data_IF_346010413424
#
_entry.id   IF_346010413424
#
_cell.length_a   1.000
_cell.length_b   1.000
_cell.length_c   1.000
_cell.angle_alpha   90.00
_cell.angle_beta   90.00
_cell.angle_gamma   90.00
#
_symmetry.space_group_name_H-M   'P 1'
#
loop_
_entity.id
_entity.type
_entity.pdbx_description
1 polymer ?
#
# COMPACT_ATOMS: atom_id res chain seq x y z
N UNK A 1 -5.78 6.12 11.09
CA UNK A 1 -5.82 5.72 9.95
C UNK A 1 -6.85 4.37 9.69
N UNK A 2 -7.26 4.26 8.17
CA UNK A 2 -8.19 3.93 7.93
C UNK A 2 -8.07 2.69 7.05
N UNK A 3 -8.63 1.27 7.27
CA UNK A 3 -9.07 0.61 5.79
C UNK A 3 -10.25 0.50 5.88
N UNK A 4 -10.40 -0.32 4.34
CA UNK A 4 -11.69 -0.69 4.26
C UNK A 4 -11.87 -1.33 2.57
N UNK A 5 -12.75 -2.39 2.38
CA UNK A 5 -12.68 -3.10 1.58
C UNK A 5 -14.50 -3.00 0.84
N UNK A 6 -13.72 -3.21 -0.81
CA UNK A 6 -14.75 -2.89 -1.37
C UNK A 6 -14.81 -4.31 -2.34
N UNK A 7 -16.02 -5.16 -1.49
CA UNK A 7 -16.17 -6.17 -1.56
C UNK A 7 -16.40 -6.45 -3.68
N UNK A 8 -17.25 -5.57 -4.31
CA UNK A 8 -17.39 -5.47 -5.82
C UNK A 8 -16.17 -5.63 -6.73
N UNK A 9 -15.22 -4.85 -6.23
CA UNK A 9 -14.31 -4.56 -6.61
C UNK A 9 -12.59 -5.30 -6.33
N UNK A 10 -13.01 -5.83 -5.29
CA UNK A 10 -11.74 -6.59 -4.06
C UNK A 10 -10.37 -5.86 -4.22
N UNK A 11 -11.03 -4.52 -3.48
CA UNK A 11 -9.46 -3.63 -3.64
C UNK A 11 -9.69 -3.02 -2.10
N UNK A 12 -8.30 -2.90 -1.61
CA UNK A 12 -8.30 -2.97 -0.14
C UNK A 12 -7.45 -1.41 -0.39
N UNK A 13 -7.74 -0.23 0.54
CA UNK A 13 -7.12 0.68 0.32
C UNK A 13 -6.92 0.86 2.28
N UNK A 14 -5.65 1.24 1.90
CA UNK A 14 -4.65 1.33 2.91
C UNK A 14 -4.11 2.75 3.06
N UNK A 15 -3.80 3.10 4.43
CA UNK A 15 -3.38 4.83 4.38
C UNK A 15 -2.62 5.08 5.76
N UNK A 16 -1.38 5.21 5.19
CA UNK A 16 -0.06 5.18 5.66
C UNK A 16 0.58 6.73 5.91
N UNK A 17 -0.56 7.70 5.43
CA UNK A 17 -0.03 9.26 5.34
C UNK A 17 0.54 9.29 6.85
N UNK A 18 1.70 10.33 7.65
CA UNK A 18 1.83 10.02 8.55
C UNK A 18 2.47 9.58 9.76
N UNK A 19 2.60 8.35 9.21
CA UNK A 19 2.92 7.40 9.91
C UNK A 19 4.91 7.56 9.63
N UNK A 20 5.37 6.76 10.52
CA UNK A 20 7.17 6.80 10.14
C UNK A 20 6.83 5.70 9.89
N UNK A 21 8.11 6.01 8.67
CA UNK A 21 8.49 4.68 7.46
C UNK A 21 8.62 3.67 8.11
N UNK A 22 9.61 3.20 9.03
CA UNK A 22 9.59 1.96 9.40
C UNK A 22 7.93 1.40 10.70
N UNK A 23 7.38 2.37 11.41
CA UNK A 23 5.87 2.35 11.27
C UNK A 23 4.73 1.55 10.44
N UNK A 24 4.92 2.27 9.54
CA UNK A 24 4.43 1.99 7.94
C UNK A 24 4.81 0.68 7.40
N UNK A 25 6.21 0.66 7.37
CA UNK A 25 6.89 -0.85 6.81
C UNK A 25 6.62 -2.23 7.42
N UNK A 26 6.17 -2.04 8.82
CA UNK A 26 6.12 -3.36 9.23
C UNK A 26 4.34 -3.23 9.54
N UNK A 27 3.56 -2.56 9.39
CA UNK A 27 2.07 -2.32 9.11
C UNK A 27 1.63 -3.19 7.70
N UNK A 28 2.13 -2.66 6.75
CA UNK A 28 2.10 -2.87 5.58
C UNK A 28 2.71 -4.13 5.00
N UNK A 29 3.72 -4.41 5.91
CA UNK A 29 4.15 -6.11 5.51
C UNK A 29 2.77 -6.58 6.09
N UNK A 30 2.22 -7.05 7.03
CA UNK A 30 1.33 -7.37 7.87
C UNK A 30 0.35 -7.14 6.74
N UNK A 31 -0.09 -5.83 6.64
CA UNK A 31 -1.43 -6.32 6.16
C UNK A 31 -1.86 -7.10 4.30
N UNK A 32 -0.84 -6.73 3.93
CA UNK A 32 -0.25 -7.65 2.38
C UNK A 32 -0.07 -8.48 2.81
N UNK A 33 0.43 -9.57 3.98
CA UNK A 33 0.38 -11.08 4.57
C UNK A 33 -0.84 -11.61 4.61
N UNK A 34 -2.06 -10.96 5.05
CA UNK A 34 -2.82 -11.25 5.78
C UNK A 34 -4.50 -10.65 5.27
N UNK A 35 -4.11 -9.85 3.91
CA UNK A 35 -4.94 -9.48 3.20
C UNK A 35 -5.90 -11.02 2.62
N UNK A 36 -7.20 -10.90 2.83
CA UNK A 36 -8.29 -11.85 1.96
C UNK A 36 -7.59 -12.49 0.77
N UNK A 37 -7.68 -13.70 0.44
CA UNK A 37 -7.17 -14.00 -1.00
C UNK A 37 -7.65 -13.70 -2.34
N UNK A 38 -8.89 -13.32 -1.62
CA UNK A 38 -9.67 -12.26 -3.13
C UNK A 38 -9.43 -11.21 -3.32
N UNK A 39 -8.39 -10.21 -2.51
CA UNK A 39 -8.66 -8.97 -2.65
C UNK A 39 -6.91 -8.94 -4.03
N UNK A 40 -7.82 -8.61 -5.29
CA UNK A 40 -6.33 -8.70 -6.18
C UNK A 40 -5.66 -6.97 -6.34
N UNK A 41 -6.11 -6.17 -5.42
CA UNK A 41 -5.35 -4.43 -5.27
C UNK A 41 -5.40 -3.97 -4.39
N UNK A 42 -4.17 -3.33 -3.44
CA UNK A 42 -4.22 -2.46 -2.48
C UNK A 42 -3.77 -1.10 -2.89
N UNK A 43 -4.50 0.03 -2.48
CA UNK A 43 -3.93 1.12 -3.23
C UNK A 43 -3.90 1.55 -1.47
N UNK A 44 -2.32 2.27 -1.77
CA UNK A 44 -1.25 2.74 -0.68
C UNK A 44 -1.51 4.31 -0.71
N UNK A 45 -2.51 4.91 0.50
CA UNK A 45 -2.22 6.02 0.24
C UNK A 45 -0.87 6.54 1.11
N UNK A 46 0.09 6.90 0.84
CA UNK A 46 1.16 7.13 1.56
C UNK A 46 1.67 9.13 1.36
N UNK A 47 1.10 9.71 0.41
CA UNK A 47 1.22 11.20 0.77
C UNK A 47 2.87 11.12 -0.38
N UNK A 48 2.91 12.74 -0.05
CA UNK A 48 4.34 12.98 -0.38
C UNK A 48 4.76 14.63 -0.27
N UNK A 49 3.48 15.02 0.35
CA UNK A 49 3.64 16.95 0.86
C UNK A 49 4.51 16.80 1.66
N UNK A 50 4.50 16.11 3.00
CA UNK A 50 5.61 16.29 3.91
C UNK A 50 6.86 15.55 3.52
N UNK A 51 7.45 15.21 2.60
CA UNK A 51 8.78 14.86 1.93
C UNK A 51 7.86 13.23 1.25
N UNK A 52 9.45 12.45 0.62
CA UNK A 52 8.83 11.30 -0.08
C UNK A 52 9.43 9.67 0.53
N UNK A 53 9.59 9.97 1.80
CA UNK A 53 10.34 8.79 2.29
C UNK A 53 9.34 8.09 2.51
N UNK A 54 8.07 7.78 2.91
CA UNK A 54 6.93 6.60 2.62
C UNK A 54 6.82 6.40 1.10
N UNK A 55 6.71 7.24 0.87
CA UNK A 55 6.53 6.91 -1.36
C UNK A 55 7.78 6.35 -1.41
N UNK A 56 9.09 6.95 -1.33
CA UNK A 56 9.62 5.54 -1.56
C UNK A 56 9.99 4.32 -1.00
N UNK A 57 9.46 4.33 0.40
CA UNK A 57 9.70 3.17 0.68
C UNK A 57 8.68 1.93 -0.09
N UNK A 58 7.10 2.74 0.32
CA UNK A 58 6.17 1.94 -0.56
C UNK A 58 6.66 1.59 -2.23
N UNK A 59 7.51 2.38 -2.69
CA UNK A 59 7.62 2.31 -4.56
C UNK A 59 8.93 1.57 -4.80
N UNK A 60 9.90 1.53 -3.85
CA UNK A 60 11.45 1.25 -3.91
C UNK A 60 11.93 0.15 -3.01
N UNK A 61 11.38 -0.28 -1.98
CA UNK A 61 11.93 -0.96 -0.90
C UNK A 61 11.10 -1.81 -0.28
N UNK A 62 9.55 -1.71 -0.27
CA UNK A 62 8.93 -2.32 0.07
C UNK A 62 8.78 -3.88 -0.73
N UNK A 63 8.56 -4.95 -0.54
CA UNK A 63 8.85 -5.83 -0.62
C UNK A 63 7.66 -7.27 -0.18
N UNK A 64 7.08 -8.19 -0.87
CA UNK A 64 6.15 -9.12 -0.82
C UNK A 64 5.77 -10.33 -1.50
N UNK A 65 6.05 -11.40 -1.10
CA UNK A 65 5.23 -12.54 -2.19
C UNK A 65 4.15 -12.41 -2.82
N UNK A 66 3.03 -11.65 -2.10
CA UNK A 66 2.61 -11.67 -2.77
C UNK A 66 1.75 -10.59 -3.41
N UNK A 67 2.81 -9.87 -3.49
CA UNK A 67 2.90 -8.80 -4.99
C UNK A 67 3.64 -8.81 -6.14
N UNK A 68 2.37 -8.76 -7.31
CA UNK A 68 2.99 -9.41 -8.52
C UNK A 68 3.68 -8.31 -8.89
N UNK A 69 3.29 -7.45 -9.12
CA UNK A 69 3.71 -5.96 -9.39
C UNK A 69 3.17 -4.41 -8.41
N UNK A 70 3.76 -4.06 -8.98
CA UNK A 70 3.74 -2.26 -8.32
C UNK A 70 2.66 -1.54 -9.64
N UNK A 71 2.36 -0.29 -9.43
CA UNK A 71 1.66 0.21 -10.37
C UNK A 71 1.32 1.95 -10.09
N UNK A 72 2.48 2.33 -10.35
CA UNK A 72 2.88 3.62 -9.95
C UNK A 72 2.04 4.95 -10.82
N UNK A 73 0.53 5.29 -9.52
CA UNK A 73 -0.15 6.20 -10.08
C UNK A 73 0.33 7.66 -10.27
N UNK A 74 -0.09 8.61 -11.35
CA UNK A 74 -0.34 9.64 -11.53
C UNK A 74 -0.07 10.83 -10.31
N UNK A 75 -1.06 10.41 -9.18
CA UNK A 75 -0.79 10.99 -8.03
C UNK A 75 -0.18 10.45 -7.09
N UNK A 76 1.05 11.21 -6.99
CA UNK A 76 2.34 10.97 -6.21
C UNK A 76 2.11 10.62 -4.76
N UNK A 77 0.93 10.80 -4.33
CA UNK A 77 0.46 10.11 -3.16
C UNK A 77 0.16 9.01 -2.93
N UNK A 78 -0.08 8.19 -4.18
CA UNK A 78 -0.57 7.01 -3.92
C UNK A 78 0.34 5.91 -5.22
N UNK A 79 0.39 4.49 -4.35
CA UNK A 79 0.93 3.57 -5.21
C UNK A 79 0.41 2.28 -5.06
N UNK A 80 -0.29 1.52 -6.47
CA UNK A 80 -1.12 0.29 -6.04
C UNK A 80 -0.07 -0.84 -6.02
N UNK A 81 -0.76 -2.02 -5.05
CA UNK A 81 0.00 -3.04 -5.21
C UNK A 81 -1.01 -4.18 -5.47
N UNK A 82 -0.54 -4.74 -7.16
CA UNK A 82 -1.66 -5.59 -7.42
C UNK A 82 -0.71 -6.83 -6.79
N UNK A 83 -1.88 -7.85 -6.30
CA UNK A 83 -1.43 -9.24 -5.59
C UNK A 83 -1.59 -10.35 -6.82
N UNK A 84 -1.04 -11.49 -6.16
CA UNK A 84 -1.36 -12.88 -7.08
C UNK A 84 -2.62 -13.23 -6.81
#
# INVERSE_FOLDING_TARGET
>A
MFDYYFKETEILKIDLHKMKVWEATLYLNKRVATAPWNIKEIIVIHGYHNGTALMNMVRQEFSSPRVKRKFLSLNQGITSLILQ
#
